data_IF_700371464172
#
_entry.id   IF_700371464172
#
_cell.length_a   1.000
_cell.length_b   1.000
_cell.length_c   1.000
_cell.angle_alpha   90.00
_cell.angle_beta   90.00
_cell.angle_gamma   90.00
#
_symmetry.space_group_name_H-M   'P 1'
#
loop_
_entity.id
_entity.type
_entity.pdbx_description
1 polymer ?
#
# COMPACT_ATOMS: atom_id res chain seq x y z
N UNK A 1 -40.73 8.04 -6.98
CA UNK A 1 -39.22 6.74 -6.99
C UNK A 1 -38.79 7.07 -5.64
N UNK A 2 -38.80 5.72 -4.54
CA UNK A 2 -38.32 5.49 -3.86
C UNK A 2 -36.26 6.01 -4.22
N UNK A 3 -36.10 6.68 -3.19
CA UNK A 3 -34.69 7.30 -3.31
C UNK A 3 -33.71 5.46 -3.40
N UNK A 4 -32.89 5.04 -4.80
CA UNK A 4 -32.61 4.17 -4.36
C UNK A 4 -30.92 4.11 -3.13
N UNK A 5 -30.98 3.62 -2.30
CA UNK A 5 -29.97 3.52 -1.56
C UNK A 5 -28.77 2.52 -1.80
N UNK A 6 -27.64 2.49 -1.71
CA UNK A 6 -26.49 1.23 -1.59
C UNK A 6 -26.22 0.93 -0.74
N UNK A 7 -26.65 -0.73 -0.54
CA UNK A 7 -26.91 -1.61 0.54
C UNK A 7 -25.29 -1.72 1.56
N UNK A 8 -24.38 -0.98 0.56
CA UNK A 8 -22.59 -0.93 1.19
C UNK A 8 -22.30 -0.10 2.05
N UNK A 9 -23.36 1.07 1.58
CA UNK A 9 -23.45 2.46 2.30
C UNK A 9 -24.47 2.60 3.42
N UNK A 10 -25.86 1.93 3.45
CA UNK A 10 -26.68 2.30 4.25
C UNK A 10 -26.11 1.83 5.65
N UNK A 11 -26.35 3.80 6.02
CA UNK A 11 -26.25 3.58 6.98
C UNK A 11 -27.11 3.87 8.89
N UNK A 12 -28.10 2.77 8.03
CA UNK A 12 -29.25 2.92 8.83
C UNK A 12 -29.08 1.33 9.81
N UNK A 13 -28.81 0.75 9.23
CA UNK A 13 -28.55 -1.11 9.66
C UNK A 13 -27.42 -0.75 10.74
N UNK A 14 -28.11 -0.83 11.81
CA UNK A 14 -27.53 -1.00 13.18
C UNK A 14 -27.05 -2.24 13.50
N UNK A 15 -26.90 -3.04 12.56
CA UNK A 15 -26.58 -4.69 12.69
C UNK A 15 -25.55 -4.44 12.38
N UNK A 16 -24.56 -3.80 11.46
CA UNK A 16 -22.70 -3.00 11.54
C UNK A 16 -22.06 -3.34 12.73
N UNK A 17 -22.16 -3.33 13.55
CA UNK A 17 -21.45 -3.57 14.81
C UNK A 17 -21.11 -5.52 15.05
N UNK A 18 -22.03 -5.99 14.79
CA UNK A 18 -21.85 -7.49 15.20
C UNK A 18 -22.06 -8.06 14.06
N UNK A 19 -20.76 -9.04 13.69
CA UNK A 19 -20.01 -9.54 12.81
C UNK A 19 -21.38 -10.88 12.54
N UNK A 20 -21.89 -10.55 11.55
CA UNK A 20 -23.45 -11.96 11.25
C UNK A 20 -22.64 -13.38 11.37
N UNK A 21 -23.13 -14.52 12.18
CA UNK A 21 -22.63 -16.06 12.12
C UNK A 21 -24.11 -16.31 11.60
N UNK A 22 -24.21 -17.01 10.31
CA UNK A 22 -23.09 -17.13 9.20
C UNK A 22 -23.16 -15.58 8.80
N UNK A 23 -22.05 -15.40 7.83
CA UNK A 23 -21.70 -13.99 7.47
C UNK A 23 -22.83 -13.68 5.94
N UNK A 24 -23.08 -12.66 6.45
CA UNK A 24 -24.11 -12.02 5.43
C UNK A 24 -23.83 -11.84 3.54
N UNK A 25 -22.32 -11.19 3.78
CA UNK A 25 -21.37 -11.78 2.11
C UNK A 25 -20.56 -12.63 2.45
N UNK A 26 -20.35 -13.72 2.01
CA UNK A 26 -19.27 -14.79 2.07
C UNK A 26 -18.36 -14.52 1.70
N UNK A 27 -18.31 -13.87 0.41
CA UNK A 27 -17.51 -14.00 -0.60
C UNK A 27 -16.00 -12.60 0.01
N UNK A 28 -17.07 -11.47 0.80
CA UNK A 28 -16.23 -10.25 1.37
C UNK A 28 -15.67 -10.77 2.72
N UNK A 29 -16.44 -11.87 3.08
CA UNK A 29 -15.62 -12.80 4.04
C UNK A 29 -14.01 -13.72 3.56
N UNK A 30 -14.58 -14.53 2.67
CA UNK A 30 -13.35 -14.74 1.96
C UNK A 30 -12.31 -14.15 1.94
N UNK A 31 -12.46 -13.19 1.20
CA UNK A 31 -11.68 -12.30 0.87
C UNK A 31 -10.87 -11.42 2.13
N UNK A 32 -11.40 -11.20 3.27
CA UNK A 32 -10.65 -11.33 4.42
C UNK A 32 -10.09 -12.03 5.06
N UNK A 33 -10.86 -13.62 5.06
CA UNK A 33 -9.59 -14.79 5.11
C UNK A 33 -8.88 -14.70 4.61
N UNK A 34 -8.73 -14.51 3.52
CA UNK A 34 -7.20 -14.68 2.58
C UNK A 34 -6.43 -13.18 3.41
N UNK A 35 -6.73 -12.53 3.49
CA UNK A 35 -5.81 -11.53 3.47
C UNK A 35 -5.14 -11.82 5.18
N UNK A 36 -5.74 -12.26 6.49
CA UNK A 36 -5.66 -12.47 7.32
C UNK A 36 -4.12 -13.69 7.25
N UNK A 37 -4.75 -14.44 5.91
CA UNK A 37 -3.91 -15.70 6.20
C UNK A 37 -2.54 -16.09 5.17
N UNK A 38 -2.29 -14.53 4.84
CA UNK A 38 -1.36 -13.83 4.23
C UNK A 38 -0.28 -12.44 5.24
N UNK A 39 -1.00 -12.74 6.89
CA UNK A 39 -0.26 -11.86 7.53
C UNK A 39 1.39 -12.17 7.78
N UNK A 40 2.15 -11.12 7.68
CA UNK A 40 3.23 -11.15 7.95
C UNK A 40 4.11 -9.83 8.81
N UNK A 41 5.38 -10.06 9.14
CA UNK A 41 5.73 -8.91 9.83
C UNK A 41 7.38 -8.40 9.36
N UNK A 42 7.81 -7.12 9.56
CA UNK A 42 8.89 -7.16 8.83
C UNK A 42 10.16 -8.06 9.50
N UNK A 43 10.18 -8.61 10.49
CA UNK A 43 10.94 -9.25 11.23
C UNK A 43 11.61 -10.61 10.54
N UNK A 44 10.61 -10.89 9.84
CA UNK A 44 10.64 -11.80 8.88
C UNK A 44 11.42 -11.73 7.12
N UNK A 45 11.93 -10.96 7.16
CA UNK A 45 12.79 -10.50 5.88
C UNK A 45 13.87 -10.21 6.52
N UNK A 46 14.91 -10.87 5.96
CA UNK A 46 16.01 -10.93 6.15
C UNK A 46 17.01 -9.80 5.34
N UNK A 47 18.03 -8.56 5.36
CA UNK A 47 18.38 -7.90 5.14
C UNK A 47 19.41 -7.81 4.54
N UNK A 48 20.63 -8.68 5.55
CA UNK A 48 21.65 -8.91 5.86
C UNK A 48 22.32 -8.99 4.36
N UNK A 49 21.65 -9.74 3.62
CA UNK A 49 22.53 -9.61 2.18
C UNK A 49 22.71 -8.56 1.47
N UNK A 50 21.19 -8.03 1.66
CA UNK A 50 20.75 -6.60 0.51
C UNK A 50 22.29 -5.38 0.64
N UNK A 51 22.29 -5.60 1.87
CA UNK A 51 23.70 -4.57 2.30
C UNK A 51 24.64 -4.87 1.12
N UNK A 52 25.53 -5.78 1.39
CA UNK A 52 26.07 -6.46 0.74
C UNK A 52 25.93 -6.57 -0.98
N UNK A 53 24.66 -6.97 -1.50
CA UNK A 53 24.56 -6.52 -3.33
C UNK A 53 24.36 -5.02 -3.73
N UNK A 54 24.17 -4.16 -2.95
CA UNK A 54 23.52 -2.76 -3.09
C UNK A 54 24.95 -2.32 -2.85
N UNK A 55 25.75 -2.44 -2.07
CA UNK A 55 27.42 -1.51 -2.46
C UNK A 55 28.12 -1.93 -3.38
N UNK A 56 27.92 -3.65 -3.76
CA UNK A 56 29.06 -4.42 -4.69
C UNK A 56 28.57 -5.28 -5.70
N UNK A 57 27.35 -5.31 -5.70
CA UNK A 57 26.59 -5.83 -6.75
C UNK A 57 25.85 -5.49 -8.33
N UNK A 58 25.15 -3.99 -7.34
CA UNK A 58 24.39 -3.34 -8.07
C UNK A 58 25.68 -2.03 -8.75
N UNK A 59 25.21 -1.78 -9.95
CA UNK A 59 25.69 -0.14 -10.25
C UNK A 59 25.14 0.64 -9.75
N UNK A 60 25.57 2.06 -10.34
CA UNK A 60 25.07 3.65 -9.86
C UNK A 60 23.74 3.61 -10.23
N UNK A 61 23.67 3.11 -11.75
CA UNK A 61 21.92 3.35 -12.09
C UNK A 61 21.16 2.72 -11.56
N UNK A 62 21.09 1.56 -11.33
CA UNK A 62 20.44 0.40 -10.95
C UNK A 62 20.38 0.83 -9.27
N UNK A 63 21.17 1.70 -8.45
CA UNK A 63 21.10 1.75 -6.99
C UNK A 63 20.33 3.18 -7.19
N UNK A 64 20.63 4.14 -7.93
CA UNK A 64 19.45 5.20 -8.43
C UNK A 64 18.34 4.82 -9.10
N UNK A 65 17.98 3.82 -9.57
CA UNK A 65 16.43 3.72 -9.88
C UNK A 65 15.73 2.91 -9.18
N UNK A 66 16.33 2.06 -7.83
CA UNK A 66 15.79 1.29 -6.84
C UNK A 66 15.13 2.05 -5.86
N UNK A 67 16.38 3.29 -5.50
CA UNK A 67 15.95 4.41 -4.29
C UNK A 67 15.22 5.16 -4.69
N UNK A 68 14.90 5.30 -6.08
CA UNK A 68 13.53 6.18 -6.22
C UNK A 68 12.29 5.19 -6.26
N UNK A 69 12.28 4.01 -6.47
CA UNK A 69 11.00 3.08 -6.43
C UNK A 69 11.15 2.92 -4.75
N UNK A 70 11.74 3.00 -4.00
CA UNK A 70 11.44 3.10 -2.69
C UNK A 70 10.95 4.09 -1.72
N UNK A 71 11.24 5.15 -2.64
CA UNK A 71 11.39 6.77 -1.94
C UNK A 71 9.75 7.02 -2.67
N UNK A 72 9.36 6.33 -3.74
CA UNK A 72 7.83 6.45 -4.07
C UNK A 72 7.19 5.51 -3.04
N UNK A 73 7.47 3.82 -2.67
CA UNK A 73 6.57 3.39 -2.22
C UNK A 73 6.47 3.70 -0.59
N UNK A 74 7.39 4.31 0.43
CA UNK A 74 7.30 4.65 1.41
C UNK A 74 7.03 6.00 1.47
N UNK A 75 6.44 6.51 0.77
CA UNK A 75 5.38 7.79 0.85
C UNK A 75 3.56 7.28 0.43
N UNK A 76 3.90 6.42 -0.45
CA UNK A 76 2.71 5.99 -0.96
C UNK A 76 1.74 5.39 -0.12
N UNK A 77 2.10 4.44 0.56
CA UNK A 77 1.59 3.43 1.76
C UNK A 77 0.61 4.02 2.66
N UNK A 78 1.04 5.27 3.23
CA UNK A 78 0.66 6.32 3.78
C UNK A 78 -0.63 6.94 2.97
N UNK A 79 -0.64 7.50 2.13
CA UNK A 79 -1.76 8.22 1.39
C UNK A 79 -2.74 6.80 1.18
N UNK A 80 -2.70 5.51 0.87
CA UNK A 80 -3.59 4.53 0.62
C UNK A 80 -4.10 4.45 2.09
N UNK A 81 -2.99 4.30 3.42
CA UNK A 81 -3.63 4.78 4.34
C UNK A 81 -4.54 5.67 4.87
N UNK A 82 -4.05 7.27 4.51
CA UNK A 82 -4.95 7.92 4.95
C UNK A 82 -6.75 7.98 4.22
N UNK A 83 -6.83 7.33 2.93
CA UNK A 83 -7.97 7.07 2.03
C UNK A 83 -8.60 6.08 2.73
N UNK A 84 -8.09 5.21 3.44
CA UNK A 84 -9.07 3.88 3.53
C UNK A 84 -9.51 4.22 5.53
N UNK A 85 -8.52 4.95 6.23
CA UNK A 85 -8.96 5.71 7.25
C UNK A 85 -10.02 6.44 7.15
N UNK A 86 -9.99 7.65 6.46
CA UNK A 86 -10.79 8.66 6.50
C UNK A 86 -11.82 8.54 5.89
N UNK A 87 -11.94 7.81 4.72
CA UNK A 87 -13.15 7.47 3.53
C UNK A 87 -13.55 6.09 3.54
N UNK A 88 -12.92 5.13 3.07
CA UNK A 88 -13.38 4.01 2.64
C UNK A 88 -13.69 3.15 3.80
N UNK A 89 -13.19 3.21 5.16
CA UNK A 89 -13.63 2.15 6.10
C UNK A 89 -14.75 3.31 7.17
N UNK A 90 -14.65 4.32 6.64
CA UNK A 90 -16.36 5.45 7.32
C UNK A 90 -17.64 5.06 6.22
N UNK A 91 -17.24 5.04 5.39
CA UNK A 91 -18.30 5.06 4.29
C UNK A 91 -18.93 3.40 4.25
N UNK A 92 -18.17 2.39 4.09
CA UNK A 92 -18.81 0.97 3.91
C UNK A 92 -19.58 0.62 5.66
N UNK A 93 -20.68 0.30 5.50
CA UNK A 93 -21.17 -0.34 6.31
C UNK A 93 -21.48 -2.10 6.77
N UNK A 94 -20.89 -2.37 5.90
CA UNK A 94 -20.60 -4.21 5.54
C UNK A 94 -19.74 -4.65 6.82
N UNK A 95 -20.09 -5.29 7.48
CA UNK A 95 -18.87 -6.06 8.72
C UNK A 95 -18.01 -6.42 7.88
N UNK A 96 -18.34 -7.31 7.34
CA UNK A 96 -17.08 -7.90 6.49
C UNK A 96 -16.29 -7.33 5.80
N UNK A 97 -16.78 -6.32 4.54
CA UNK A 97 -15.86 -5.53 4.30
C UNK A 97 -15.03 -4.50 5.41
N UNK A 98 -15.69 -4.26 6.08
CA UNK A 98 -14.91 -3.35 7.49
C UNK A 98 -14.08 -4.09 8.20
N UNK A 99 -14.21 -5.46 8.38
CA UNK A 99 -13.02 -6.54 8.74
C UNK A 99 -11.80 -6.32 8.05
N UNK A 100 -11.99 -6.44 6.50
CA UNK A 100 -11.04 -6.56 5.42
C UNK A 100 -10.16 -5.21 5.82
N UNK A 101 -10.98 -4.35 5.29
CA UNK A 101 -10.11 -2.57 5.65
C UNK A 101 -9.22 -2.43 6.71
N UNK A 102 -10.11 -2.91 8.00
CA UNK A 102 -9.36 -2.98 9.20
C UNK A 102 -7.94 -4.07 8.93
N UNK A 103 -8.21 -4.92 8.28
CA UNK A 103 -6.29 -5.51 8.69
C UNK A 103 -5.47 -5.11 7.07
N UNK A 104 -6.76 -4.33 5.96
CA UNK A 104 -5.59 -4.07 5.21
C UNK A 104 -4.64 -2.58 5.60
N UNK A 105 -5.18 -1.80 6.40
CA UNK A 105 -4.61 -0.89 7.35
C UNK A 105 -3.59 -1.29 8.11
N UNK A 106 -4.15 -2.36 8.75
CA UNK A 106 -2.78 -2.64 9.45
C UNK A 106 -1.56 -3.16 8.51
N UNK A 107 -1.71 -3.88 7.25
CA UNK A 107 -0.46 -4.43 6.18
C UNK A 107 -0.35 -3.08 5.68
N UNK A 108 -0.77 -1.77 5.32
CA UNK A 108 -0.32 -0.93 4.63
C UNK A 108 0.85 0.01 5.76
N UNK A 109 0.58 -0.63 7.45
CA UNK A 109 1.82 0.33 7.91
C UNK A 109 2.65 -0.72 7.88
N UNK A 110 2.53 -2.24 7.89
CA UNK A 110 3.49 -3.73 7.83
C UNK A 110 4.85 -3.07 6.23
N UNK A 111 3.77 -2.41 5.07
CA UNK A 111 4.55 -1.82 4.21
C UNK A 111 5.22 -0.91 4.30
N UNK A 112 5.20 0.25 4.61
CA UNK A 112 5.18 1.29 4.99
C UNK A 112 6.79 1.23 5.65
N UNK A 113 6.80 0.44 7.13
CA UNK A 113 7.87 0.04 8.12
C UNK A 113 8.67 -0.36 7.07
N UNK A 114 8.48 -1.51 6.25
CA UNK A 114 9.48 -2.34 5.56
C UNK A 114 10.01 -1.56 4.21
N UNK A 115 9.34 -0.72 4.07
CA UNK A 115 10.11 0.19 3.05
C UNK A 115 11.10 1.48 3.63
N UNK A 116 10.71 1.73 4.47
CA UNK A 116 11.27 2.64 5.86
C UNK A 116 12.26 1.67 5.93
N UNK A 117 12.67 0.95 6.53
CA UNK A 117 13.76 0.08 6.90
C UNK A 117 14.48 -0.46 5.85
N UNK A 118 14.10 -0.93 4.57
CA UNK A 118 14.96 -0.90 3.22
C UNK A 118 16.03 0.65 3.31
N UNK A 119 15.01 1.30 3.01
CA UNK A 119 15.91 2.84 2.92
C UNK A 119 16.69 3.18 3.92
N UNK A 120 16.26 2.94 5.08
CA UNK A 120 17.75 2.89 6.48
C UNK A 120 18.65 2.47 6.27
N UNK A 121 18.57 0.72 6.23
CA UNK A 121 19.56 -0.19 5.86
C UNK A 121 20.36 -0.15 4.40
N UNK A 122 20.00 0.50 3.42
CA UNK A 122 20.82 1.03 2.07
C UNK A 122 21.33 1.78 1.52
N UNK A 123 20.70 2.77 2.40
CA UNK A 123 21.26 4.64 2.25
C UNK A 123 22.07 5.09 3.26
N UNK A 124 23.19 4.87 3.11
CA UNK A 124 24.36 5.56 4.21
C UNK A 124 24.32 6.79 4.40
N UNK A 125 24.23 7.51 2.94
CA UNK A 125 24.19 8.94 3.10
C UNK A 125 22.93 9.94 3.76
N UNK A 126 23.07 10.59 5.00
CA UNK A 126 21.83 11.08 5.47
C UNK A 126 21.14 12.14 4.58
N UNK A 127 21.97 12.63 3.51
CA UNK A 127 21.42 13.55 2.69
C UNK A 127 20.52 12.97 1.67
N UNK A 128 21.11 12.11 1.19
CA UNK A 128 20.29 11.04 0.39
C UNK A 128 19.33 10.67 1.15
N UNK A 129 18.87 9.94 2.01
CA UNK A 129 18.36 9.14 2.85
C UNK A 129 16.47 10.54 3.34
N UNK A 130 17.41 11.34 3.89
CA UNK A 130 16.22 12.09 4.07
C UNK A 130 15.66 12.64 2.48
N UNK A 131 16.27 12.92 1.58
CA UNK A 131 15.44 13.03 0.51
C UNK A 131 14.39 12.26 -0.14
N UNK A 132 14.94 11.08 0.25
CA UNK A 132 14.58 9.70 -0.15
C UNK A 132 13.01 9.99 0.92
N UNK A 133 12.88 10.16 2.03
CA UNK A 133 11.67 10.73 3.16
C UNK A 133 11.16 11.38 2.59
N UNK A 134 11.90 12.57 2.26
CA UNK A 134 10.97 13.76 1.68
C UNK A 134 10.72 13.66 0.43
N UNK A 135 10.25 12.55 0.11
CA UNK A 135 10.19 12.34 -1.76
C UNK A 135 8.71 13.02 -2.26
N UNK A 136 7.90 12.98 -1.36
CA UNK A 136 6.42 13.78 -2.20
C UNK A 136 7.12 15.46 -2.53
N UNK A 137 7.86 15.74 -1.58
CA UNK A 137 7.93 17.13 -1.60
C UNK A 137 9.38 17.18 -2.08
N UNK A 138 10.32 16.56 -2.42
CA UNK A 138 11.69 16.43 -3.85
C UNK A 138 11.68 16.15 -4.37
N UNK A 139 10.90 14.99 -5.17
CA UNK A 139 10.58 14.42 -6.25
C UNK A 139 9.99 14.89 -7.17
N UNK A 140 10.09 15.69 -8.50
CA UNK A 140 8.25 16.11 -8.79
C UNK A 140 7.81 14.84 -9.71
N UNK A 141 8.13 13.58 -9.68
CA UNK A 141 7.45 12.36 -10.42
C UNK A 141 6.77 11.62 -9.16
N UNK A 142 7.34 11.72 -8.05
CA UNK A 142 6.28 11.44 -6.77
C UNK A 142 5.39 12.00 -6.14
N UNK A 143 5.64 13.26 -6.37
CA UNK A 143 4.81 14.61 -6.38
C UNK A 143 3.43 14.42 -7.12
N UNK A 144 3.79 14.37 -8.31
CA UNK A 144 2.76 14.37 -9.49
C UNK A 144 1.61 12.94 -9.34
N UNK A 145 2.25 11.60 -8.44
CA UNK A 145 1.60 10.75 -8.46
C UNK A 145 0.61 10.79 -6.88
N UNK A 146 1.34 11.50 -6.07
CA UNK A 146 0.55 11.81 -4.87
C UNK A 146 -0.53 12.65 -4.48
N UNK A 147 0.03 14.22 -5.22
CA UNK A 147 -1.35 14.99 -5.98
C UNK A 147 -2.53 14.15 -6.59
N UNK A 148 -2.10 13.45 -7.33
CA UNK A 148 -3.89 13.02 -8.17
C UNK A 148 -4.31 11.82 -6.77
N UNK A 149 -3.52 11.13 -6.75
CA UNK A 149 -4.21 10.36 -5.16
C UNK A 149 -5.05 11.03 -4.02
N UNK A 150 -4.44 12.20 -3.70
CA UNK A 150 -4.98 13.28 -2.79
C UNK A 150 -5.95 13.84 -3.63
N UNK A 151 -6.40 14.25 -4.53
CA UNK A 151 -7.37 14.47 -5.03
C UNK A 151 -8.45 13.75 -5.36
N UNK A 152 -8.42 12.88 -4.89
CA UNK A 152 -9.72 11.79 -4.80
C UNK A 152 -9.90 11.49 -3.68
N UNK A 153 -8.99 11.66 -2.35
CA UNK A 153 -9.23 11.69 -0.72
C UNK A 153 -9.60 13.14 -0.87
N UNK A 154 -9.82 13.98 -1.18
CA UNK A 154 -9.96 15.43 -1.12
C UNK A 154 -11.38 15.40 -1.62
N UNK A 155 -11.46 14.60 -2.56
CA UNK A 155 -13.04 15.14 -3.42
C UNK A 155 -14.39 14.93 -2.73
N UNK A 156 -14.75 16.16 -2.77
CA UNK A 156 -15.97 16.34 -2.04
C UNK A 156 -17.28 16.03 -3.29
N UNK A 157 -16.88 15.92 -4.05
CA UNK A 157 -18.13 15.33 -5.07
C UNK A 157 -18.50 14.21 -6.10
N UNK A 158 -16.97 13.48 -5.97
CA UNK A 158 -16.46 11.95 -6.51
C UNK A 158 -17.23 11.52 -5.70
N UNK A 159 -18.13 10.08 -6.26
CA UNK A 159 -19.30 9.39 -5.37
C UNK A 159 -17.95 8.03 -5.16
N UNK A 160 -18.82 7.38 -4.52
CA UNK A 160 -17.72 6.25 -3.85
C UNK A 160 -17.54 5.12 -5.09
N UNK A 161 -18.50 4.70 -5.72
CA UNK A 161 -17.32 3.77 -7.08
C UNK A 161 -16.32 4.21 -7.90
N UNK A 162 -16.18 5.56 -8.10
CA UNK A 162 -15.45 6.22 -8.74
C UNK A 162 -14.37 6.76 -7.85
N UNK A 163 -14.41 6.98 -6.93
CA UNK A 163 -13.14 6.71 -5.65
C UNK A 163 -12.25 5.28 -5.40
N UNK A 164 -13.42 4.20 -5.50
CA UNK A 164 -13.16 2.76 -5.34
C UNK A 164 -12.18 2.22 -6.65
N UNK A 165 -12.70 2.94 -7.71
CA UNK A 165 -11.85 2.73 -9.08
C UNK A 165 -10.53 3.40 -9.14
N UNK A 166 -10.83 4.57 -9.17
CA UNK A 166 -9.21 5.45 -8.37
C UNK A 166 -8.45 5.19 -7.69
N UNK A 167 -8.58 4.20 -6.27
CA UNK A 167 -7.73 4.04 -5.61
C UNK A 167 -7.23 2.49 -5.77
N UNK A 168 -8.45 1.55 -6.64
CA UNK A 168 -8.10 0.18 -7.22
C UNK A 168 -6.76 0.51 -8.65
N UNK A 169 -6.77 1.82 -8.56
CA UNK A 169 -5.81 2.03 -10.01
C UNK A 169 -4.61 2.34 -9.03
N UNK A 170 -4.59 3.31 -8.26
CA UNK A 170 -3.65 3.32 -7.84
C UNK A 170 -2.79 2.30 -7.17
N UNK A 171 -3.67 1.25 -6.11
CA UNK A 171 -2.61 0.08 -5.45
C UNK A 171 -2.56 -0.56 -6.60
N UNK A 172 -3.29 -0.99 -8.26
CA UNK A 172 -3.15 -1.56 -9.01
C UNK A 172 -1.79 -1.10 -10.42
N UNK A 173 -2.33 -0.03 -10.59
CA UNK A 173 -0.88 0.40 -12.04
C UNK A 173 -0.07 1.16 -11.20
N UNK A 174 0.18 2.00 -10.18
CA UNK A 174 0.62 3.26 -10.31
C UNK A 174 1.87 2.57 -8.88
N UNK A 175 1.83 0.76 -8.93
CA UNK A 175 3.06 -0.07 -8.53
C UNK A 175 3.17 -0.87 -9.36
N UNK A 176 2.32 -1.63 -10.20
CA UNK A 176 2.78 -2.49 -11.45
C UNK A 176 4.15 -2.38 -12.13
N UNK A 177 4.49 -1.02 -12.33
CA UNK A 177 5.89 -0.75 -12.89
C UNK A 177 6.94 -1.03 -12.07
N UNK A 178 7.12 -0.81 -10.80
CA UNK A 178 7.56 -0.95 -9.69
C UNK A 178 7.80 -1.84 -9.22
N UNK A 179 7.07 -2.94 -8.96
CA UNK A 179 6.84 -4.50 -8.63
C UNK A 179 7.70 -5.24 -9.83
N UNK A 180 7.20 -5.20 -11.18
CA UNK A 180 7.80 -5.49 -11.65
C UNK A 180 9.06 -5.44 -12.54
N UNK A 181 10.43 -3.89 -11.88
CA UNK A 181 11.06 -3.61 -11.75
C UNK A 181 12.32 -4.85 -10.65
N UNK A 182 11.26 -5.09 -9.61
CA UNK A 182 11.92 -5.51 -8.29
C UNK A 182 12.20 -6.89 -8.85
N UNK A 183 11.05 -7.58 -9.17
CA UNK A 183 11.08 -8.80 -10.04
C UNK A 183 11.98 -9.44 -10.93
N UNK A 184 12.80 -8.44 -11.58
CA UNK A 184 13.52 -8.32 -12.57
C UNK A 184 14.41 -8.15 -12.12
N UNK A 185 15.14 -7.54 -10.89
CA UNK A 185 16.70 -7.68 -9.69
C UNK A 185 16.31 -9.16 -9.07
N UNK A 186 15.26 -9.64 -8.94
CA UNK A 186 15.12 -11.00 -8.63
C UNK A 186 15.23 -11.86 -9.51
N UNK A 187 14.82 -12.13 -10.54
CA UNK A 187 15.53 -12.84 -11.53
C UNK A 187 17.11 -12.95 -12.06
N UNK A 188 17.52 -11.84 -11.41
CA UNK A 188 19.04 -11.52 -11.71
C UNK A 188 19.77 -11.92 -10.14
N UNK A 189 19.04 -12.63 -9.39
CA UNK A 189 19.33 -13.10 -7.92
C UNK A 189 20.24 -12.33 -7.17
N UNK A 190 19.45 -10.87 -7.66
CA UNK A 190 19.59 -9.89 -6.80
C UNK A 190 18.87 -9.31 -5.35
N UNK A 191 19.24 -8.51 -4.38
CA UNK A 191 18.76 -7.69 -3.51
C UNK A 191 17.64 -9.31 -3.14
N UNK A 192 17.99 -9.88 -2.48
CA UNK A 192 17.08 -11.00 -1.88
C UNK A 192 16.26 -11.43 -0.92
N UNK A 193 15.90 -9.76 0.01
CA UNK A 193 15.81 -9.25 1.09
C UNK A 193 14.09 -8.37 0.38
N UNK A 194 15.12 -7.47 -0.58
CA UNK A 194 13.92 -6.64 -1.17
C UNK A 194 13.17 -7.83 -2.03
N UNK A 195 13.57 -8.63 -2.63
CA UNK A 195 12.87 -9.46 -3.34
C UNK A 195 12.08 -10.40 -2.96
N UNK A 196 12.15 -10.55 -1.83
CA UNK A 196 11.57 -11.43 -0.85
C UNK A 196 9.85 -10.37 -0.37
N UNK A 197 10.54 -9.32 0.21
CA UNK A 197 9.29 -8.53 0.82
C UNK A 197 8.37 -7.73 -0.12
N UNK A 198 8.69 -7.81 -1.46
CA UNK A 198 8.16 -7.32 -2.84
C UNK A 198 6.96 -9.11 -3.18
N UNK A 199 7.12 -9.86 -2.72
CA UNK A 199 6.22 -11.04 -2.75
C UNK A 199 5.51 -10.95 -1.63
N UNK A 200 5.40 -10.69 -0.31
CA UNK A 200 4.53 -10.45 0.66
C UNK A 200 3.78 -8.94 0.85
#
# INVERSE_FOLDING_TARGET
MGDFVEPILDTSDLKRFVLPIPPAYPDLWRMYKQAVASFWTVEEVDLSKDVDHWHHKLNSDERYFISRILAFFAASDGIVNENLVQRFAQEVQVSEARCFYGFQIAMENVHSEMYTLLIDTLIRDPDERQMLFEAIVRLPYVKQKAEWALTWINSTTATFPVRLVAFAAVEGIFFSGSFAAIFWLKKRGLMPGLGFSNEL
#
